data_IF_229583939092
#
_entry.id   IF_229583939092
#
_cell.length_a   1.000
_cell.length_b   1.000
_cell.length_c   1.000
_cell.angle_alpha   90.00
_cell.angle_beta   90.00
_cell.angle_gamma   90.00
#
_symmetry.space_group_name_H-M   'P 1'
#
loop_
_entity.id
_entity.type
_entity.pdbx_description
1 polymer ?
#
# COMPACT_ATOMS: atom_id res chain seq x y z
N UNK A 1 -23.65 4.96 -5.93
CA UNK A 1 -24.52 4.10 -4.90
C UNK A 1 -25.20 2.80 -5.68
N UNK A 2 -25.22 2.66 -6.77
CA UNK A 2 -24.77 1.51 -8.05
C UNK A 2 -23.70 0.94 -8.16
N UNK A 3 -22.82 1.13 -8.00
CA UNK A 3 -21.46 0.38 -8.21
C UNK A 3 -20.57 0.16 -7.20
N UNK A 4 -20.59 1.26 -6.12
CA UNK A 4 -19.68 0.95 -4.68
C UNK A 4 -20.66 0.63 -3.48
N UNK A 5 -22.04 0.55 -3.36
CA UNK A 5 -22.78 0.40 -2.48
C UNK A 5 -23.63 -0.60 -2.33
N UNK A 6 -23.82 -0.92 -3.59
CA UNK A 6 -24.89 -2.43 -4.10
C UNK A 6 -24.01 -3.64 -3.91
N UNK A 7 -24.72 -4.39 -3.07
CA UNK A 7 -24.44 -5.69 -2.32
C UNK A 7 -23.65 -6.78 -3.46
N UNK A 8 -24.82 -6.38 -4.60
CA UNK A 8 -24.77 -7.15 -5.36
C UNK A 8 -23.81 -7.05 -6.53
N UNK A 9 -23.31 -5.42 -6.78
CA UNK A 9 -22.25 -5.26 -7.71
C UNK A 9 -21.43 -4.58 -7.27
N UNK A 10 -20.96 -4.29 -5.57
CA UNK A 10 -19.56 -3.63 -5.58
C UNK A 10 -18.55 -4.75 -5.41
N UNK A 11 -17.34 -4.26 -5.43
CA UNK A 11 -15.98 -4.76 -5.46
C UNK A 11 -15.31 -4.69 -4.19
N UNK A 12 -15.73 -5.29 -2.94
CA UNK A 12 -14.72 -4.88 -1.73
C UNK A 12 -12.93 -6.15 -1.92
N UNK A 13 -12.05 -5.39 -1.63
CA UNK A 13 -10.93 -5.60 -1.32
C UNK A 13 -10.84 -5.37 0.38
N UNK A 14 -10.41 -6.67 0.90
CA UNK A 14 -10.48 -7.37 2.52
C UNK A 14 -8.68 -7.09 2.52
N UNK A 15 -8.30 -6.18 3.03
CA UNK A 15 -7.16 -5.87 3.54
C UNK A 15 -6.32 -7.16 4.73
N UNK A 16 -4.89 -7.10 4.48
CA UNK A 16 -4.66 -8.07 5.29
C UNK A 16 -3.41 -7.75 5.74
N UNK A 17 -2.91 -8.79 6.72
CA UNK A 17 -1.65 -8.35 7.37
C UNK A 17 -0.85 -9.10 7.58
N UNK A 18 0.46 -10.08 6.97
CA UNK A 18 0.95 -11.66 6.51
C UNK A 18 2.16 -11.51 7.83
N UNK A 19 2.87 -10.56 7.76
CA UNK A 19 3.96 -10.31 8.63
C UNK A 19 4.20 -8.77 9.12
N UNK A 20 4.00 -8.82 10.24
CA UNK A 20 3.26 -7.39 11.31
C UNK A 20 4.79 -6.52 11.32
N UNK A 21 6.11 -7.51 11.35
CA UNK A 21 7.04 -6.32 11.47
C UNK A 21 7.43 -6.04 10.49
N UNK A 22 7.75 -6.86 9.41
CA UNK A 22 7.97 -6.24 8.07
C UNK A 22 6.34 -4.60 7.67
N UNK A 23 5.27 -5.02 8.21
CA UNK A 23 4.32 -3.74 7.58
C UNK A 23 4.81 -2.64 8.80
N UNK A 24 5.22 -2.56 9.75
CA UNK A 24 5.30 -1.87 10.89
C UNK A 24 6.67 -0.72 10.38
N UNK A 25 8.03 -1.85 9.94
CA UNK A 25 8.85 -0.74 8.75
C UNK A 25 8.65 -0.52 7.71
N UNK A 26 7.63 -0.61 6.72
CA UNK A 26 6.88 0.07 5.53
C UNK A 26 6.04 1.27 6.36
N UNK A 27 5.01 1.36 7.04
CA UNK A 27 4.48 1.94 7.72
C UNK A 27 5.31 3.31 8.77
N UNK A 28 6.47 3.25 8.97
CA UNK A 28 7.21 3.92 9.56
C UNK A 28 8.32 5.12 8.74
N UNK A 29 8.69 4.54 7.64
CA UNK A 29 9.57 4.97 6.09
C UNK A 29 8.57 5.51 5.29
N UNK A 30 7.49 4.92 5.22
CA UNK A 30 6.02 5.48 4.35
C UNK A 30 5.57 6.89 5.16
N UNK A 31 4.96 6.97 6.57
CA UNK A 31 4.47 7.59 7.16
C UNK A 31 5.19 8.65 8.45
N UNK A 32 6.34 7.98 8.47
CA UNK A 32 6.72 8.62 9.81
C UNK A 32 7.52 10.01 9.52
N UNK A 33 7.97 10.95 10.31
CA UNK A 33 7.88 11.98 10.09
C UNK A 33 9.51 13.05 9.89
N UNK A 34 10.34 11.60 9.67
CA UNK A 34 11.49 11.86 8.73
C UNK A 34 11.47 11.72 6.98
N UNK A 35 11.67 12.72 6.49
CA UNK A 35 11.40 12.76 5.06
C UNK A 35 12.23 12.06 3.89
N UNK A 36 13.73 11.84 4.71
CA UNK A 36 14.64 11.36 3.73
C UNK A 36 14.60 9.90 3.65
N UNK A 37 13.92 9.10 4.62
CA UNK A 37 13.89 7.38 4.24
C UNK A 37 13.12 7.45 2.73
N UNK A 38 11.76 7.82 2.91
CA UNK A 38 10.53 8.23 2.14
C UNK A 38 10.87 8.34 0.90
N UNK A 39 12.02 9.28 0.71
CA UNK A 39 11.99 10.23 -0.49
C UNK A 39 12.97 9.00 -1.13
N UNK A 40 14.15 8.18 -0.75
CA UNK A 40 14.41 7.26 -0.93
C UNK A 40 14.12 6.18 -1.60
N UNK A 41 13.07 5.52 -0.62
CA UNK A 41 12.09 4.54 -0.66
C UNK A 41 11.14 4.95 -1.91
N UNK A 42 10.74 6.02 -2.42
CA UNK A 42 9.66 6.20 -3.27
C UNK A 42 10.79 6.48 -4.60
N UNK A 43 11.92 6.93 -4.77
CA UNK A 43 12.74 7.07 -5.92
C UNK A 43 13.32 5.51 -6.16
N UNK A 44 13.49 5.07 -5.31
CA UNK A 44 13.76 3.18 -5.35
C UNK A 44 13.17 2.45 -6.05
N UNK A 45 11.57 2.58 -5.87
CA UNK A 45 10.76 1.65 -5.71
C UNK A 45 9.75 2.24 -7.46
N UNK A 46 8.97 3.62 -7.26
CA UNK A 46 8.30 4.45 -8.16
C UNK A 46 8.25 3.90 -9.66
N UNK A 47 9.24 3.01 -10.35
CA UNK A 47 8.95 2.63 -11.51
C UNK A 47 9.10 1.02 -11.32
N UNK A 48 9.13 0.45 -10.29
CA UNK A 48 8.92 -0.86 -10.08
C UNK A 48 7.42 -1.46 -9.69
N UNK A 49 6.60 -0.43 -9.92
CA UNK A 49 4.82 -0.49 -8.74
C UNK A 49 4.31 -1.47 -10.08
N UNK A 50 4.64 -1.71 -11.43
CA UNK A 50 3.74 -1.93 -12.38
C UNK A 50 4.06 -3.71 -12.46
N UNK A 51 5.44 -4.11 -11.51
CA UNK A 51 5.34 -5.74 -11.95
C UNK A 51 4.64 -6.30 -10.51
N UNK A 52 4.33 -5.32 -9.43
CA UNK A 52 3.93 -6.23 -8.10
C UNK A 52 3.28 -7.09 -7.95
N UNK A 53 2.13 -7.25 -9.17
CA UNK A 53 1.09 -8.08 -9.57
C UNK A 53 1.34 -9.54 -10.30
N UNK A 54 2.36 -9.65 -10.81
CA UNK A 54 2.80 -10.25 -11.90
C UNK A 54 2.96 -11.67 -11.43
#
# INVERSE_FOLDING_TARGET
>A
WETTLDTEARTLLQVRVNHGDEADEVFSTLMGDVVEPRREFIQKNALNVRTLDA
#
